data_IF_438156242786
#
_entry.id   IF_438156242786
#
_cell.length_a   1.000
_cell.length_b   1.000
_cell.length_c   1.000
_cell.angle_alpha   90.00
_cell.angle_beta   90.00
_cell.angle_gamma   90.00
#
_symmetry.space_group_name_H-M   'P 1'
#
loop_
_entity.id
_entity.type
_entity.pdbx_description
1 polymer ?
#
# COMPACT_ATOMS: atom_id res chain seq x y z
N UNK A 1 27.82 47.64 20.81
CA UNK A 1 27.11 46.29 20.33
C UNK A 1 25.31 46.53 21.38
N UNK A 2 24.75 46.96 20.29
CA UNK A 2 23.62 46.53 21.04
C UNK A 2 22.43 45.89 20.96
N UNK A 3 21.62 45.55 21.35
CA UNK A 3 20.76 44.43 21.50
C UNK A 3 19.53 44.78 20.63
N UNK A 4 19.16 44.07 20.01
CA UNK A 4 18.02 43.76 19.04
C UNK A 4 16.54 43.90 19.45
N UNK A 5 16.17 44.83 18.90
CA UNK A 5 14.75 45.21 19.15
C UNK A 5 13.96 44.09 19.17
N UNK A 6 12.89 43.90 19.84
CA UNK A 6 11.85 42.71 19.59
C UNK A 6 11.23 42.94 19.35
N UNK A 7 10.37 43.07 18.35
CA UNK A 7 9.14 43.43 17.48
C UNK A 7 8.05 42.77 18.14
N UNK A 8 6.96 43.36 19.11
CA UNK A 8 5.85 42.82 19.75
C UNK A 8 5.37 42.20 18.64
N UNK A 9 4.48 40.61 18.67
CA UNK A 9 3.31 40.12 18.42
C UNK A 9 2.65 39.26 19.37
N UNK A 10 2.14 40.37 20.65
CA UNK A 10 1.12 39.83 21.20
C UNK A 10 -0.36 40.35 20.55
N UNK A 11 -0.35 39.49 20.05
CA UNK A 11 -2.51 39.99 19.33
C UNK A 11 -3.25 39.15 20.10
N UNK A 12 -3.82 39.61 20.64
CA UNK A 12 -5.23 39.37 21.49
C UNK A 12 -5.76 37.83 20.49
N UNK A 13 -6.16 36.81 21.20
CA UNK A 13 -6.99 35.82 20.78
C UNK A 13 -7.88 36.64 20.20
N UNK A 14 -8.02 36.11 18.87
CA UNK A 14 -9.15 36.91 17.76
C UNK A 14 -10.33 35.56 17.54
N UNK A 15 -11.21 35.69 18.38
CA UNK A 15 -11.85 34.71 18.33
C UNK A 15 -12.54 34.72 16.83
N UNK A 16 -12.20 33.75 15.75
CA UNK A 16 -13.07 33.57 14.73
C UNK A 16 -14.29 33.44 14.64
N UNK A 17 -15.24 34.45 14.19
CA UNK A 17 -16.32 34.14 13.96
C UNK A 17 -17.06 32.81 13.72
N UNK A 18 -17.98 32.15 14.46
CA UNK A 18 -18.90 30.94 14.14
C UNK A 18 -19.53 31.25 12.67
N UNK A 19 -18.43 30.55 11.90
CA UNK A 19 -19.33 30.57 10.53
C UNK A 19 -20.77 30.04 10.01
N UNK A 20 -22.08 30.68 9.82
CA UNK A 20 -22.95 30.54 10.22
C UNK A 20 -23.53 29.59 8.81
N UNK A 21 -24.49 28.08 8.93
CA UNK A 21 -24.80 27.52 8.30
C UNK A 21 -24.94 27.85 6.69
N UNK A 22 -25.68 28.72 6.91
CA UNK A 22 -25.74 28.96 5.49
C UNK A 22 -24.22 29.78 4.57
N UNK A 23 -23.48 29.97 5.10
CA UNK A 23 -22.34 30.60 4.43
C UNK A 23 -21.36 29.11 4.25
N UNK A 24 -21.71 28.11 4.72
CA UNK A 24 -21.44 26.94 4.57
C UNK A 24 -21.72 25.87 3.43
N UNK A 25 -23.18 26.36 3.42
CA UNK A 25 -23.53 25.90 2.21
C UNK A 25 -23.57 26.60 1.25
N UNK A 26 -23.38 27.77 1.21
CA UNK A 26 -22.96 28.65 0.22
C UNK A 26 -22.05 28.14 -0.72
N UNK A 27 -20.90 27.81 0.28
CA UNK A 27 -19.49 27.59 -0.04
C UNK A 27 -19.52 26.20 -0.45
N UNK A 28 -20.14 25.00 0.11
CA UNK A 28 -20.57 23.90 -0.51
C UNK A 28 -20.96 24.00 -2.25
N UNK A 29 -22.05 24.54 -2.51
CA UNK A 29 -22.75 24.52 -3.66
C UNK A 29 -22.05 25.34 -4.73
N UNK A 30 -20.60 26.52 -4.29
CA UNK A 30 -19.67 27.27 -5.54
C UNK A 30 -18.81 26.11 -5.58
N UNK A 31 -18.25 25.46 -4.64
CA UNK A 31 -17.10 24.58 -4.53
C UNK A 31 -17.54 23.23 -5.81
N UNK A 32 -18.40 22.73 -5.55
CA UNK A 32 -19.29 21.80 -6.00
C UNK A 32 -19.41 21.97 -7.61
N UNK A 33 -19.22 23.01 -8.27
CA UNK A 33 -19.09 23.18 -9.73
C UNK A 33 -17.65 23.01 -10.12
N UNK A 34 -16.83 23.19 -8.94
CA UNK A 34 -15.29 22.96 -9.57
C UNK A 34 -14.53 21.22 -8.88
N UNK A 35 -15.20 20.53 -8.27
CA UNK A 35 -15.33 19.41 -8.16
C UNK A 35 -15.91 18.02 -8.05
N UNK A 36 -15.28 17.32 -9.01
CA UNK A 36 -16.01 16.02 -9.30
C UNK A 36 -16.26 15.02 -8.72
N UNK A 37 -17.53 15.04 -8.26
CA UNK A 37 -17.95 14.09 -7.31
C UNK A 37 -18.06 12.89 -7.98
N UNK A 38 -17.38 11.73 -7.31
CA UNK A 38 -16.85 10.34 -7.70
C UNK A 38 -18.60 10.17 -7.19
N UNK A 39 -19.60 9.84 -7.74
CA UNK A 39 -20.70 9.39 -7.45
C UNK A 39 -20.61 7.65 -7.81
N UNK A 40 -20.79 7.35 -6.48
CA UNK A 40 -20.73 5.13 -6.65
C UNK A 40 -22.17 5.26 -6.40
N UNK A 41 -22.13 4.13 -8.11
CA UNK A 41 -23.56 4.10 -7.70
C UNK A 41 -24.13 3.03 -7.20
N UNK A 42 -25.28 3.53 -6.79
CA UNK A 42 -26.50 2.42 -6.05
C UNK A 42 -27.09 1.54 -7.27
N UNK A 43 -26.95 0.06 -7.19
CA UNK A 43 -27.64 -1.47 -7.28
C UNK A 43 -27.87 -1.42 -8.50
N UNK A 44 -27.54 -2.83 -9.60
CA UNK A 44 -28.26 -3.50 -10.33
C UNK A 44 -27.54 -4.55 -10.32
N UNK A 45 -28.11 -5.65 -11.17
CA UNK A 45 -29.43 -6.53 -11.03
C UNK A 45 -28.83 -7.37 -9.95
N UNK A 46 -29.72 -8.95 -9.99
CA UNK A 46 -29.57 -9.85 -8.93
C UNK A 46 -29.08 -11.04 -10.15
N UNK A 47 -27.99 -11.83 -10.30
CA UNK A 47 -27.89 -13.11 -10.59
C UNK A 47 -26.27 -13.29 -11.47
N UNK A 48 -25.55 -13.34 -10.66
CA UNK A 48 -24.31 -13.83 -10.69
C UNK A 48 -23.06 -14.05 -10.17
N UNK A 49 -22.53 -15.09 -9.32
CA UNK A 49 -22.29 -15.02 -8.22
C UNK A 49 -20.79 -14.56 -7.71
N UNK A 50 -21.42 -13.55 -7.06
CA UNK A 50 -20.15 -12.97 -6.74
C UNK A 50 -19.71 -12.96 -5.26
N UNK A 51 -17.92 -13.59 -5.41
CA UNK A 51 -17.44 -13.47 -4.36
C UNK A 51 -17.41 -12.30 -3.31
N UNK A 52 -18.47 -12.85 -1.96
CA UNK A 52 -18.75 -12.03 -0.95
C UNK A 52 -17.69 -10.66 -0.33
N UNK A 53 -18.05 -9.40 -1.06
CA UNK A 53 -17.66 -8.47 -0.85
C UNK A 53 -17.94 -7.91 0.47
N UNK A 54 -17.03 -8.18 1.46
CA UNK A 54 -16.88 -7.79 2.93
C UNK A 54 -16.31 -5.95 3.22
N UNK A 55 -17.29 -5.44 3.53
CA UNK A 55 -17.46 -3.84 3.39
C UNK A 55 -16.04 -3.22 3.88
N UNK A 56 -15.75 -2.79 3.13
CA UNK A 56 -15.01 -1.72 3.41
C UNK A 56 -13.40 -2.06 3.80
N UNK A 57 -13.17 -3.17 2.88
CA UNK A 57 -12.11 -3.72 3.06
C UNK A 57 -10.92 -3.39 2.05
N UNK A 58 -9.60 -3.31 2.55
CA UNK A 58 -8.31 -3.23 1.78
C UNK A 58 -8.15 -4.78 0.95
N UNK A 59 -8.82 -4.79 -0.23
CA UNK A 59 -8.34 -6.02 -1.10
C UNK A 59 -7.11 -6.96 -0.78
N UNK A 60 -6.86 -7.87 -0.35
CA UNK A 60 -5.30 -8.30 0.12
C UNK A 60 -5.34 -9.57 -0.84
N UNK A 61 -4.21 -9.70 -2.07
CA UNK A 61 -4.01 -10.21 -2.56
C UNK A 61 -3.83 -12.17 -2.37
N UNK A 62 -4.31 -12.67 -2.93
CA UNK A 62 -4.21 -14.07 -2.47
C UNK A 62 -3.56 -14.91 -3.72
N UNK A 63 -2.44 -16.53 -2.46
CA UNK A 63 -1.71 -16.47 -3.89
C UNK A 63 -2.58 -17.59 -4.73
N UNK A 64 -2.31 -18.13 -5.57
CA UNK A 64 -2.61 -18.56 -6.80
C UNK A 64 -1.83 -19.94 -7.31
N UNK A 65 -2.08 -21.26 -8.08
CA UNK A 65 -1.17 -22.00 -8.38
C UNK A 65 0.06 -21.75 -9.42
N UNK A 66 -0.07 -20.98 -9.83
CA UNK A 66 0.58 -20.14 -10.70
C UNK A 66 1.99 -19.05 -10.65
N UNK A 67 1.13 -18.69 -9.04
CA UNK A 67 2.26 -17.07 -8.41
C UNK A 67 1.69 -17.89 -6.94
N UNK A 68 2.18 -19.21 -6.11
CA UNK A 68 2.44 -19.03 -4.79
C UNK A 68 2.83 -18.21 -4.12
N UNK A 69 4.12 -17.76 -4.17
CA UNK A 69 4.85 -17.00 -3.39
C UNK A 69 4.76 -15.63 -3.03
N UNK A 70 5.29 -15.36 -2.03
CA UNK A 70 5.43 -13.68 -1.69
C UNK A 70 7.00 -13.28 -1.87
N UNK A 71 7.33 -12.16 -2.57
CA UNK A 71 8.69 -11.42 -2.43
C UNK A 71 8.86 -10.36 -1.52
N UNK A 72 10.01 -10.33 -0.64
CA UNK A 72 9.89 -9.26 0.23
C UNK A 72 11.12 -8.42 0.40
N UNK A 73 11.03 -7.32 0.21
CA UNK A 73 12.09 -6.14 0.67
C UNK A 73 12.74 -6.11 1.67
N UNK A 74 13.94 -6.62 2.13
CA UNK A 74 14.19 -6.09 3.80
C UNK A 74 15.81 -6.17 3.74
N UNK A 75 16.34 -5.34 4.75
CA UNK A 75 18.09 -5.28 4.57
C UNK A 75 18.66 -6.13 5.11
N UNK A 76 17.67 -7.20 6.55
CA UNK A 76 17.95 -7.90 7.36
C UNK A 76 17.29 -9.00 7.58
N UNK A 77 16.45 -9.39 6.98
CA UNK A 77 15.20 -10.21 6.70
C UNK A 77 14.45 -10.36 7.92
N UNK A 78 14.10 -9.42 8.40
CA UNK A 78 13.33 -9.43 9.82
C UNK A 78 12.38 -8.30 9.65
N UNK A 79 12.52 -6.95 8.90
CA UNK A 79 11.69 -5.91 8.70
C UNK A 79 11.71 -5.72 6.87
N UNK A 80 10.24 -5.09 6.57
CA UNK A 80 9.90 -4.60 5.60
C UNK A 80 10.23 -3.52 5.60
N UNK A 81 11.78 -3.17 5.13
CA UNK A 81 12.19 -1.77 5.66
C UNK A 81 13.01 -1.14 4.34
N UNK A 82 13.06 -1.71 3.43
CA UNK A 82 13.44 -1.54 2.17
C UNK A 82 12.21 -0.51 0.79
N UNK A 83 12.82 0.62 0.38
CA UNK A 83 11.95 0.91 -0.73
C UNK A 83 12.26 0.17 -2.10
N UNK A 84 11.08 -0.24 -2.88
CA UNK A 84 11.22 -0.37 -4.10
C UNK A 84 12.41 -0.22 -5.23
N UNK A 85 12.65 1.28 -5.18
CA UNK A 85 13.52 1.81 -5.73
C UNK A 85 14.87 1.50 -5.66
N UNK A 86 15.30 1.28 -4.68
CA UNK A 86 16.77 0.77 -3.67
C UNK A 86 16.94 -0.39 -3.58
N UNK A 87 16.00 -1.41 -3.92
CA UNK A 87 16.51 -2.85 -2.94
C UNK A 87 16.61 -3.41 -4.91
N UNK A 88 18.31 -4.43 -4.10
CA UNK A 88 18.76 -5.31 -4.82
C UNK A 88 18.97 -7.07 -4.87
N UNK A 89 17.69 -6.96 -3.94
CA UNK A 89 17.68 -8.21 -3.86
C UNK A 89 16.05 -8.81 -2.93
N UNK A 90 15.49 -9.75 -2.95
CA UNK A 90 13.93 -9.88 -2.41
C UNK A 90 14.42 -11.22 -2.08
N UNK A 91 13.44 -11.54 -0.62
CA UNK A 91 13.48 -12.91 -0.42
C UNK A 91 12.37 -13.32 -0.87
N UNK A 92 12.31 -14.53 -0.77
CA UNK A 92 10.98 -15.17 -1.28
C UNK A 92 10.68 -15.84 -0.42
N UNK A 93 9.85 -16.36 -0.35
CA UNK A 93 8.70 -16.78 0.75
C UNK A 93 7.81 -17.77 0.35
N UNK A 94 7.26 -18.92 0.41
CA UNK A 94 6.70 -19.88 -0.24
C UNK A 94 5.48 -20.80 0.70
N UNK A 95 4.62 -21.43 0.81
CA UNK A 95 3.69 -22.19 1.58
C UNK A 95 4.67 -23.64 1.75
N UNK A 96 4.52 -23.99 3.28
CA UNK A 96 5.18 -25.27 3.03
C UNK A 96 4.45 -26.63 3.48
N UNK A 97 4.52 -27.59 3.64
CA UNK A 97 3.55 -28.96 3.59
C UNK A 97 2.57 -28.85 5.08
N UNK A 98 3.43 -28.26 6.20
CA UNK A 98 2.68 -27.48 7.49
C UNK A 98 1.91 -26.63 7.44
N UNK A 99 1.83 -25.63 6.38
CA UNK A 99 0.75 -24.62 6.39
C UNK A 99 1.74 -23.60 6.59
N UNK A 100 2.87 -23.64 7.05
CA UNK A 100 3.44 -22.68 7.31
C UNK A 100 4.21 -21.79 6.28
N UNK A 101 4.10 -20.11 5.77
CA UNK A 101 5.24 -19.75 5.22
C UNK A 101 6.66 -20.75 5.37
N UNK A 102 7.52 -20.26 4.72
CA UNK A 102 9.09 -20.27 4.72
C UNK A 102 9.73 -19.72 3.83
N UNK A 103 11.01 -18.94 3.92
CA UNK A 103 11.68 -18.16 2.91
C UNK A 103 12.50 -20.05 2.20
N UNK A 104 12.16 -19.51 1.02
CA UNK A 104 12.49 -20.58 -0.25
C UNK A 104 14.49 -20.05 -0.80
N UNK A 105 13.81 -19.41 -1.15
CA UNK A 105 15.27 -18.53 -1.43
C UNK A 105 15.47 -17.35 -1.38
N UNK A 106 17.01 -16.43 -2.07
CA UNK A 106 16.94 -14.91 -2.31
C UNK A 106 17.41 -14.81 -3.50
N UNK A 107 16.62 -13.76 -4.29
CA UNK A 107 17.33 -13.52 -5.43
C UNK A 107 17.41 -12.10 -6.06
N UNK A 108 18.13 -12.02 -6.79
CA UNK A 108 19.11 -10.67 -7.09
C UNK A 108 18.09 -9.80 -7.40
N UNK A 109 17.66 -8.69 -7.84
CA UNK A 109 16.96 -7.75 -8.44
C UNK A 109 18.22 -6.95 -9.86
N UNK A 110 17.52 -5.91 -10.55
CA UNK A 110 18.30 -4.69 -11.34
C UNK A 110 19.26 -3.89 -10.68
N UNK A 111 19.89 -3.56 -10.99
CA UNK A 111 20.35 -2.21 -10.25
C UNK A 111 19.48 -1.18 -10.86
N UNK A 112 19.54 0.24 -9.62
CA UNK A 112 18.66 1.38 -9.81
C UNK A 112 19.35 1.82 -11.01
N UNK A 113 18.70 2.94 -11.37
CA UNK A 113 19.07 3.65 -12.48
C UNK A 113 18.53 3.39 -14.05
N UNK A 114 17.64 1.85 -14.51
CA UNK A 114 17.48 1.80 -15.75
C UNK A 114 15.94 2.56 -16.07
N UNK A 115 15.23 2.82 -15.53
CA UNK A 115 13.95 3.54 -15.51
C UNK A 115 12.67 2.07 -15.64
N UNK A 116 11.74 2.19 -16.35
CA UNK A 116 11.02 1.31 -17.02
C UNK A 116 11.42 -0.18 -16.80
N UNK A 117 12.40 -0.18 -17.71
CA UNK A 117 13.10 -1.41 -17.94
C UNK A 117 13.37 -2.16 -16.47
N UNK A 118 13.90 -1.56 -15.46
CA UNK A 118 14.08 -2.16 -14.57
C UNK A 118 12.76 -3.19 -13.93
N UNK A 119 11.43 -2.55 -14.21
CA UNK A 119 10.54 -2.64 -13.53
C UNK A 119 10.09 -4.29 -14.22
N UNK A 120 10.37 -4.21 -15.63
CA UNK A 120 10.11 -5.24 -16.70
C UNK A 120 10.68 -6.34 -16.31
N UNK A 121 12.01 -6.06 -15.53
CA UNK A 121 12.87 -6.97 -15.27
C UNK A 121 12.63 -7.40 -14.06
N UNK A 122 12.10 -7.24 -13.45
CA UNK A 122 11.84 -7.18 -11.54
C UNK A 122 10.29 -8.24 -12.02
N UNK A 123 9.63 -7.79 -12.48
CA UNK A 123 8.46 -8.84 -12.75
C UNK A 123 8.78 -9.93 -13.28
N UNK A 124 9.58 -9.83 -14.38
CA UNK A 124 10.30 -11.25 -14.55
C UNK A 124 10.49 -12.14 -13.91
N UNK A 125 11.37 -11.52 -12.78
CA UNK A 125 12.45 -12.18 -11.94
C UNK A 125 11.38 -12.75 -10.81
N UNK A 126 10.16 -12.67 -10.61
CA UNK A 126 9.40 -12.29 -9.55
C UNK A 126 7.76 -12.63 -10.57
N UNK A 127 8.26 -13.30 -11.53
CA UNK A 127 6.51 -13.79 -11.99
C UNK A 127 5.55 -14.74 -11.29
N UNK A 128 6.43 -15.63 -10.30
CA UNK A 128 5.73 -16.68 -9.43
C UNK A 128 5.76 -16.09 -8.36
N UNK A 129 5.89 -15.01 -7.89
CA UNK A 129 5.25 -14.44 -6.65
C UNK A 129 3.92 -13.19 -6.91
N UNK A 130 2.82 -14.05 -6.17
CA UNK A 130 1.70 -12.93 -6.24
C UNK A 130 1.61 -11.41 -5.62
N UNK A 131 2.15 -11.40 -4.82
CA UNK A 131 2.59 -9.87 -4.28
C UNK A 131 4.14 -9.69 -3.83
N UNK A 132 4.31 -8.38 -3.84
CA UNK A 132 6.08 -7.78 -3.22
C UNK A 132 5.68 -6.71 -1.98
N UNK A 133 6.31 -6.73 -1.22
CA UNK A 133 5.78 -6.48 0.12
C UNK A 133 7.60 -5.46 0.08
N UNK A 134 6.88 -3.73 0.17
CA UNK A 134 8.06 -3.09 0.53
C UNK A 134 7.66 -1.88 1.64
N UNK A 135 8.46 -1.26 1.52
CA UNK A 135 8.50 -0.15 2.77
C UNK A 135 7.73 1.04 1.91
N UNK A 136 8.17 1.30 0.66
CA UNK A 136 7.92 2.00 -0.29
C UNK A 136 7.86 1.70 -1.98
N UNK A 137 7.27 2.44 -2.87
CA UNK A 137 7.56 2.49 -4.18
C UNK A 137 6.53 4.02 -4.29
N UNK A 138 7.18 4.29 -5.95
CA UNK A 138 6.68 5.24 -6.52
C UNK A 138 5.70 4.76 -7.63
N UNK A 139 4.32 5.63 -7.99
CA UNK A 139 3.28 5.19 -8.84
C UNK A 139 3.84 4.23 -10.07
N UNK A 140 4.70 5.08 -10.66
CA UNK A 140 5.26 4.40 -11.93
C UNK A 140 5.71 2.71 -11.99
N UNK A 141 6.31 2.18 -10.70
CA UNK A 141 6.57 0.49 -10.98
C UNK A 141 5.41 -0.08 -10.40
N UNK A 142 4.66 0.60 -9.59
CA UNK A 142 3.71 -0.02 -9.34
C UNK A 142 2.45 -0.38 -10.17
N UNK A 143 2.29 0.27 -11.43
CA UNK A 143 1.37 0.23 -12.27
C UNK A 143 2.45 -0.46 -13.40
N UNK A 144 3.52 -0.42 -13.14
CA UNK A 144 3.91 -1.49 -14.27
C UNK A 144 3.88 -3.21 -13.61
N UNK A 145 4.45 -2.97 -12.61
CA UNK A 145 4.07 -4.76 -11.82
C UNK A 145 2.97 -5.06 -11.57
N UNK A 146 1.97 -3.99 -11.60
CA UNK A 146 0.64 -4.57 -11.38
C UNK A 146 -0.05 -5.16 -12.83
N UNK A 147 0.46 -4.56 -13.71
CA UNK A 147 0.15 -5.07 -15.09
C UNK A 147 0.47 -6.35 -15.52
N UNK A 148 1.61 -6.46 -15.18
CA UNK A 148 2.23 -8.17 -14.95
C UNK A 148 1.74 -8.36 -14.12
N UNK A 149 0.73 -8.66 -13.11
CA UNK A 149 -0.19 -9.44 -12.29
C UNK A 149 0.80 -9.08 -10.77
N UNK A 150 2.10 -8.53 -10.60
CA UNK A 150 2.11 -8.89 -9.58
C UNK A 150 1.79 -7.52 -8.35
N UNK A 151 1.15 -7.55 -7.81
CA UNK A 151 0.46 -6.66 -6.54
C UNK A 151 1.67 -6.36 -6.03
N UNK A 152 1.60 -4.70 -5.50
CA UNK A 152 2.79 -4.11 -4.86
C UNK A 152 2.14 -3.70 -3.17
N UNK A 153 1.95 -3.83 -2.27
CA UNK A 153 1.94 -3.85 -0.68
C UNK A 153 2.87 -3.09 -0.14
N UNK A 154 2.35 -1.73 0.53
CA UNK A 154 3.24 -0.52 1.19
C UNK A 154 3.04 -0.68 2.73
N UNK A 155 4.00 -1.68 3.25
CA UNK A 155 4.28 -1.20 4.42
C UNK A 155 5.36 -1.83 5.33
N UNK A 156 5.44 -0.55 6.48
CA UNK A 156 6.86 -1.37 7.20
C UNK A 156 6.72 -2.18 8.51
N UNK A 157 6.60 -3.35 8.41
CA UNK A 157 6.14 -4.42 9.60
C UNK A 157 7.40 -5.45 9.66
N UNK A 158 6.71 -6.56 10.57
CA UNK A 158 7.79 -7.97 10.78
C UNK A 158 7.50 -8.57 9.35
N UNK A 159 8.72 -9.30 9.07
CA UNK A 159 8.09 -9.74 7.66
C UNK A 159 7.44 -11.33 8.07
N UNK A 160 7.68 -12.10 9.05
CA UNK A 160 6.84 -13.34 9.48
C UNK A 160 5.85 -12.96 9.38
N UNK A 161 5.07 -12.00 10.19
CA UNK A 161 3.74 -11.65 10.69
C UNK A 161 2.73 -11.15 9.11
N UNK A 162 3.80 -10.24 8.64
CA UNK A 162 3.17 -10.47 7.03
C UNK A 162 2.98 -10.66 6.11
N UNK A 163 4.43 -11.99 6.42
CA UNK A 163 3.95 -12.91 5.03
C UNK A 163 2.64 -14.45 5.93
N UNK A 164 2.59 -14.57 7.02
CA UNK A 164 1.70 -14.95 7.82
C UNK A 164 0.19 -14.74 7.37
N UNK A 165 -0.15 -13.66 7.60
CA UNK A 165 -1.05 -12.77 7.40
C UNK A 165 -2.20 -13.42 5.78
N UNK A 166 -0.69 -12.87 4.73
CA UNK A 166 -0.98 -13.08 3.19
C UNK A 166 -1.52 -14.62 2.82
N UNK A 167 -1.04 -15.65 3.98
CA UNK A 167 -1.20 -17.13 3.64
C UNK A 167 -2.21 -17.34 4.53
N UNK A 168 -3.20 -16.31 5.26
CA UNK A 168 -4.53 -16.44 5.93
C UNK A 168 -3.96 -17.03 7.29
N UNK A 169 -3.07 -16.40 7.52
CA UNK A 169 -2.73 -16.97 9.26
C UNK A 169 -3.23 -16.33 10.39
N UNK A 170 -3.78 -14.97 9.95
CA UNK A 170 -4.35 -14.06 10.81
C UNK A 170 -5.94 -14.33 11.81
N UNK A 171 -6.41 -15.30 11.37
CA UNK A 171 -7.88 -15.38 11.93
C UNK A 171 -7.70 -16.21 13.59
N UNK A 172 -6.65 -15.24 14.28
CA UNK A 172 -7.01 -16.11 16.20
C UNK A 172 -7.50 -15.18 16.20
N UNK A 173 -8.59 -14.80 16.83
CA UNK A 173 -9.50 -13.98 17.23
C UNK A 173 -8.89 -13.08 18.45
N UNK A 174 -9.38 -11.59 18.29
CA UNK A 174 -9.05 -10.48 19.10
C UNK A 174 -10.44 -10.71 19.77
N UNK A 175 -10.65 -11.86 20.84
CA UNK A 175 -11.89 -11.33 21.64
C UNK A 175 -11.43 -11.03 23.54
N UNK A 176 -11.16 -10.13 23.47
CA UNK A 176 -10.64 -9.63 25.06
C UNK A 176 -10.80 -8.28 24.84
#
# INVERSE_FOLDING_TARGET
>A
MSLLSGKGWLNKEEKLPLVSEDTMAALAKKAAQHISVVCLPEQAPPGESMPSVDEGGMIVPKPTTARPNVAVLSSNGMDIDLHLGQAIKALIYGPREDGLACLLETRDLPEPGSGDNRWQQVAEILKDCFVLLAASAGQKPRDILGGHGLTVLLLEDNVEGSVDVLYGGGKKGKNR
#
